data_IF_750769713328
#
_entry.id   IF_750769713328
#
_cell.length_a   1.000
_cell.length_b   1.000
_cell.length_c   1.000
_cell.angle_alpha   90.00
_cell.angle_beta   90.00
_cell.angle_gamma   90.00
#
_symmetry.space_group_name_H-M   'P 1'
#
loop_
_entity.id
_entity.type
_entity.pdbx_description
1 polymer ?
#
# COMPACT_ATOMS: atom_id res chain seq x y z
N UNK A 1 -8.47 15.52 -13.76
CA UNK A 1 -9.25 15.19 -12.58
C UNK A 1 -7.86 14.76 -12.05
N UNK A 2 -8.06 15.08 -10.75
CA UNK A 2 -7.01 14.90 -9.51
C UNK A 2 -6.87 13.61 -9.62
N UNK A 3 -5.62 13.04 -9.98
CA UNK A 3 -4.90 11.71 -9.57
C UNK A 3 -5.42 10.90 -8.23
N UNK A 4 -5.13 11.30 -7.37
CA UNK A 4 -5.47 11.44 -6.33
C UNK A 4 -6.32 12.33 -4.79
N UNK A 5 -6.53 11.47 -4.04
CA UNK A 5 -6.98 12.86 -3.02
C UNK A 5 -6.62 12.06 -1.33
N UNK A 6 -6.70 12.80 -0.74
CA UNK A 6 -6.01 12.88 0.69
C UNK A 6 -7.24 13.01 1.85
N UNK A 7 -8.53 12.41 1.11
CA UNK A 7 -9.86 12.83 1.96
C UNK A 7 -10.13 11.36 2.43
N UNK A 8 -10.70 11.41 3.52
CA UNK A 8 -11.13 9.97 4.03
C UNK A 8 -12.03 9.22 2.97
N UNK A 9 -11.86 7.45 2.76
CA UNK A 9 -12.52 6.97 1.48
C UNK A 9 -14.56 7.56 1.87
N UNK A 10 -15.01 8.11 2.92
CA UNK A 10 -16.28 8.55 2.08
C UNK A 10 -16.64 10.24 1.86
N UNK A 11 -15.70 10.48 1.99
CA UNK A 11 -15.69 11.71 1.42
C UNK A 11 -15.12 11.73 -0.20
N UNK A 12 -13.95 10.96 -0.20
CA UNK A 12 -13.84 10.35 -1.37
C UNK A 12 -14.84 9.82 -2.49
N UNK A 13 -15.58 9.26 -1.80
CA UNK A 13 -16.71 8.13 -2.62
C UNK A 13 -17.96 9.35 -2.70
N UNK A 14 -18.16 10.42 -1.79
CA UNK A 14 -19.43 11.05 -2.51
C UNK A 14 -19.15 12.09 -3.68
N UNK A 15 -17.21 12.35 -3.07
CA UNK A 15 -16.55 13.08 -4.74
C UNK A 15 -17.07 12.46 -5.81
N UNK A 16 -16.68 11.26 -6.04
CA UNK A 16 -16.73 10.58 -7.08
C UNK A 16 -18.81 10.12 -7.25
N UNK A 17 -19.38 9.93 -6.53
CA UNK A 17 -20.57 10.16 -6.95
C UNK A 17 -21.19 11.19 -7.18
N UNK A 18 -21.23 12.64 -6.84
CA UNK A 18 -20.97 13.83 -7.49
C UNK A 18 -20.83 13.85 -8.83
N UNK A 19 -18.90 13.68 -9.38
CA UNK A 19 -18.96 13.85 -10.39
C UNK A 19 -19.48 12.77 -11.60
N UNK A 20 -19.76 11.36 -11.13
CA UNK A 20 -20.14 10.57 -11.80
C UNK A 20 -21.54 10.23 -11.78
N UNK A 21 -22.39 11.26 -11.32
CA UNK A 21 -24.08 11.31 -11.11
C UNK A 21 -24.60 10.57 -11.37
N UNK A 22 -24.50 9.75 -12.84
CA UNK A 22 -24.60 8.51 -13.44
C UNK A 22 -25.15 7.18 -13.00
N UNK A 23 -23.84 6.80 -12.30
CA UNK A 23 -23.78 5.65 -11.56
C UNK A 23 -24.53 5.71 -10.41
N UNK A 24 -25.43 4.89 -10.45
CA UNK A 24 -26.44 4.97 -9.46
C UNK A 24 -25.99 2.98 -8.36
N UNK A 25 -26.70 3.93 -7.27
CA UNK A 25 -25.85 2.65 -5.73
C UNK A 25 -26.19 1.03 -6.42
N UNK A 26 -27.59 0.88 -7.02
CA UNK A 26 -27.70 -0.67 -7.62
C UNK A 26 -26.60 -0.96 -9.02
N UNK A 27 -26.06 0.18 -9.58
CA UNK A 27 -25.10 -0.62 -10.56
C UNK A 27 -23.47 -0.61 -9.63
N UNK A 28 -23.51 0.06 -8.36
CA UNK A 28 -22.42 -0.20 -7.55
C UNK A 28 -22.44 -1.53 -6.92
N UNK A 29 -23.76 -1.27 -6.30
CA UNK A 29 -23.93 -3.15 -5.64
C UNK A 29 -23.89 -4.51 -6.23
N UNK A 30 -24.32 -4.21 -7.72
CA UNK A 30 -24.44 -5.47 -8.81
C UNK A 30 -22.56 -5.46 -9.36
N UNK A 31 -21.89 -4.54 -9.19
CA UNK A 31 -20.70 -4.57 -9.76
C UNK A 31 -19.62 -5.61 -8.35
N UNK A 32 -19.92 -4.86 -7.38
CA UNK A 32 -19.32 -4.99 -5.92
C UNK A 32 -19.89 -6.29 -5.28
N UNK A 33 -20.63 -6.93 -5.79
CA UNK A 33 -21.20 -8.32 -5.40
C UNK A 33 -22.40 -7.93 -4.09
N UNK A 34 -22.99 -6.56 -3.86
CA UNK A 34 -23.15 -6.31 -2.14
C UNK A 34 -24.67 -5.93 -2.19
N UNK A 35 -25.28 -5.99 -1.32
CA UNK A 35 -26.98 -5.36 -0.85
C UNK A 35 -26.45 -3.92 -1.40
N UNK A 36 -27.61 -4.00 -2.14
CA UNK A 36 -27.88 -2.09 -2.13
C UNK A 36 -27.87 -1.22 -0.79
N UNK A 37 -28.56 -1.81 0.27
CA UNK A 37 -28.26 -1.02 1.35
C UNK A 37 -26.82 -0.87 1.75
N UNK A 38 -26.09 -1.90 1.35
CA UNK A 38 -24.68 -1.89 1.87
C UNK A 38 -24.16 -1.04 0.71
N UNK A 39 -24.32 -0.63 -0.46
CA UNK A 39 -23.90 0.30 -1.41
C UNK A 39 -24.02 1.71 -0.91
N UNK A 40 -25.06 1.94 -0.56
CA UNK A 40 -25.72 3.30 0.08
C UNK A 40 -24.99 3.90 1.10
N UNK A 41 -25.28 2.64 1.84
CA UNK A 41 -24.17 2.82 3.78
C UNK A 41 -22.72 3.14 3.31
N UNK A 42 -21.90 2.40 2.48
CA UNK A 42 -20.59 2.50 1.97
C UNK A 42 -19.90 3.96 2.44
N UNK A 43 -20.24 5.15 1.64
CA UNK A 43 -19.83 6.20 2.44
C UNK A 43 -19.91 6.84 3.67
N UNK A 44 -20.96 6.21 3.84
CA UNK A 44 -21.15 6.39 6.09
C UNK A 44 -20.72 5.66 7.27
N UNK A 45 -19.77 4.90 6.76
CA UNK A 45 -19.45 3.94 7.45
C UNK A 45 -18.37 4.23 8.13
N UNK A 46 -19.16 4.65 9.63
CA UNK A 46 -18.17 4.56 10.50
C UNK A 46 -17.43 2.83 11.16
N UNK A 47 -17.42 2.13 10.17
CA UNK A 47 -16.50 0.71 10.89
C UNK A 47 -15.14 0.76 11.14
N UNK A 48 -14.87 0.30 12.40
CA UNK A 48 -13.84 0.31 12.79
C UNK A 48 -12.50 -0.04 12.26
N UNK A 49 -13.29 -0.68 10.86
CA UNK A 49 -12.55 -1.53 10.17
C UNK A 49 -12.26 -1.01 8.36
N UNK A 50 -10.76 -1.03 8.13
CA UNK A 50 -10.80 -0.13 6.68
C UNK A 50 -11.54 -1.19 5.71
N UNK A 51 -11.76 -0.21 4.26
CA UNK A 51 -12.52 -0.59 2.97
C UNK A 51 -10.91 -1.88 2.77
N UNK A 52 -11.57 -3.10 2.64
CA UNK A 52 -11.04 -4.20 2.04
C UNK A 52 -10.28 -3.31 -0.03
N UNK A 53 -8.94 -3.86 -0.06
CA UNK A 53 -8.14 -3.34 -0.90
C UNK A 53 -8.83 -4.08 -2.43
N UNK A 54 -9.33 -4.96 -2.53
CA UNK A 54 -10.71 -5.81 -3.46
C UNK A 54 -12.15 -4.57 -3.75
N UNK A 55 -11.97 -4.50 -2.73
CA UNK A 55 -13.53 -3.10 -2.97
C UNK A 55 -13.11 -2.05 -3.73
N UNK A 56 -11.83 -1.32 -2.74
CA UNK A 56 -11.30 -0.56 -3.45
C UNK A 56 -11.00 -0.05 -5.38
N UNK A 57 -10.32 -1.65 -5.50
CA UNK A 57 -9.98 -1.61 -7.01
C UNK A 57 -11.33 -2.06 -7.78
N UNK A 58 -12.30 -2.36 -7.34
CA UNK A 58 -13.48 -2.64 -8.35
C UNK A 58 -14.04 -1.17 -8.20
N UNK A 59 -14.10 -0.34 -7.10
CA UNK A 59 -14.54 0.65 -7.28
C UNK A 59 -13.96 1.89 -7.96
N UNK A 60 -12.97 1.87 -8.11
CA UNK A 60 -11.95 2.68 -9.05
C UNK A 60 -12.40 2.00 -10.36
N UNK A 61 -12.27 0.97 -10.54
CA UNK A 61 -12.92 0.84 -12.04
C UNK A 61 -14.47 1.22 -12.61
N UNK A 62 -15.37 0.98 -11.68
CA UNK A 62 -16.59 1.88 -11.76
C UNK A 62 -16.68 2.96 -11.98
N UNK A 63 -15.66 3.77 -11.13
CA UNK A 63 -15.98 5.33 -11.40
C UNK A 63 -14.63 5.17 -12.35
N UNK A 64 -14.17 4.80 -13.21
CA UNK A 64 -12.99 4.69 -13.89
C UNK A 64 -11.72 5.90 -14.01
N UNK A 65 -11.25 5.50 -12.72
CA UNK A 65 -9.98 6.44 -12.15
C UNK A 65 -8.94 5.03 -11.51
N UNK A 66 -7.96 5.64 -11.20
CA UNK A 66 -7.08 4.60 -10.74
C UNK A 66 -7.10 4.20 -9.50
N UNK A 67 -6.90 2.82 -8.80
CA UNK A 67 -7.14 2.39 -7.50
C UNK A 67 -6.27 3.74 -6.34
N UNK A 68 -5.38 3.90 -6.68
CA UNK A 68 -4.34 5.26 -6.46
C UNK A 68 -5.18 6.27 -5.80
N UNK A 69 -6.25 6.70 -6.23
CA UNK A 69 -7.31 7.86 -5.93
C UNK A 69 -7.64 7.45 -4.34
N UNK A 70 -8.25 6.08 -4.33
CA UNK A 70 -8.32 6.30 -2.29
C UNK A 70 -6.97 6.55 -1.92
N UNK A 71 -7.10 7.14 -0.86
CA UNK A 71 -5.83 7.04 0.21
C UNK A 71 -5.29 5.79 0.84
N UNK A 72 -6.26 5.05 1.15
CA UNK A 72 -6.60 3.34 1.89
C UNK A 72 -5.90 2.81 0.90
N UNK A 73 -6.04 2.42 -0.60
CA UNK A 73 -5.23 2.13 -1.34
C UNK A 73 -3.94 1.85 -1.42
N UNK A 74 -3.35 3.34 -1.43
CA UNK A 74 -2.28 3.69 -0.94
C UNK A 74 -1.39 3.53 0.21
N UNK A 75 -2.56 3.29 1.14
CA UNK A 75 -1.47 2.55 2.63
C UNK A 75 -1.69 1.37 2.54
N UNK A 76 -2.70 0.31 1.57
CA UNK A 76 -1.64 -0.83 1.75
C UNK A 76 -0.74 -1.19 1.02
N UNK A 77 -0.83 -0.05 -0.55
CA UNK A 77 0.32 -0.67 -1.53
C UNK A 77 2.08 -0.41 -0.36
N UNK A 78 1.62 0.56 0.38
CA UNK A 78 3.36 1.07 1.45
C UNK A 78 3.11 0.08 2.36
N UNK A 79 1.91 -0.87 2.81
CA UNK A 79 2.06 -1.70 3.78
C UNK A 79 2.75 -3.10 3.24
N UNK A 80 1.94 -3.17 1.70
CA UNK A 80 2.57 -4.76 1.16
C UNK A 80 4.37 -4.40 0.81
N UNK A 81 4.76 -3.41 0.21
CA UNK A 81 6.39 -2.49 0.20
C UNK A 81 6.97 -2.91 1.39
N UNK A 82 6.26 -2.60 2.48
CA UNK A 82 7.38 -2.85 3.87
C UNK A 82 7.02 -4.04 4.00
N UNK A 83 6.31 -5.19 3.70
CA UNK A 83 6.10 -6.34 4.11
C UNK A 83 6.96 -7.42 3.04
N UNK A 84 7.29 -7.02 2.14
CA UNK A 84 7.62 -7.68 1.06
C UNK A 84 9.72 -7.45 0.98
N UNK A 85 9.99 -6.00 1.95
CA UNK A 85 10.90 -5.79 1.90
C UNK A 85 11.40 -5.15 3.45
N UNK A 86 11.08 -6.21 3.99
CA UNK A 86 11.09 -5.82 5.67
C UNK A 86 12.57 -6.12 6.00
N UNK A 87 13.43 -7.42 5.40
CA UNK A 87 14.39 -7.63 6.02
C UNK A 87 15.67 -6.42 5.14
N UNK A 88 15.41 -5.88 4.31
CA UNK A 88 15.97 -4.86 3.30
C UNK A 88 16.25 -3.55 3.96
N UNK A 89 14.63 -3.57 4.85
CA UNK A 89 14.18 -2.02 5.83
C UNK A 89 15.07 -2.39 6.84
N UNK A 90 15.06 -3.83 7.50
CA UNK A 90 15.65 -3.33 8.86
C UNK A 90 17.49 -3.33 8.37
N UNK A 91 17.78 -3.96 7.38
CA UNK A 91 19.34 -3.96 7.02
C UNK A 91 19.11 -2.51 6.76
N UNK A 92 18.66 -1.44 6.50
CA UNK A 92 18.63 -0.05 6.08
C UNK A 92 18.47 0.87 7.49
N UNK A 93 17.77 0.33 8.03
CA UNK A 93 17.93 0.60 9.31
C UNK A 93 18.81 0.59 10.66
N UNK A 94 19.65 -0.33 10.87
CA UNK A 94 20.50 -1.11 11.01
C UNK A 94 21.82 0.01 10.61
N UNK A 95 21.69 0.31 9.72
CA UNK A 95 23.06 0.74 9.03
C UNK A 95 22.78 2.13 9.19
N UNK A 96 21.57 2.93 9.59
CA UNK A 96 21.38 4.15 9.56
C UNK A 96 21.85 4.22 11.19
N UNK A 97 21.15 3.52 11.68
CA UNK A 97 21.47 3.75 13.42
C UNK A 97 23.57 3.05 13.87
N UNK A 98 23.93 2.56 13.19
CA UNK A 98 24.99 2.20 13.07
C UNK A 98 25.99 3.50 12.65
N UNK A 99 25.75 4.38 11.46
CA UNK A 99 26.16 5.89 10.66
C UNK A 99 25.47 6.87 11.51
N UNK A 100 24.65 6.48 12.37
CA UNK A 100 24.47 7.88 13.69
C UNK A 100 25.11 8.02 14.62
N UNK A 101 25.80 6.84 15.33
CA UNK A 101 26.46 6.18 16.15
C UNK A 101 27.71 6.92 16.06
N UNK A 102 28.58 6.25 14.47
CA UNK A 102 29.75 6.75 13.70
C UNK A 102 29.78 7.91 14.31
N UNK A 103 28.78 9.00 13.12
CA UNK A 103 28.84 10.29 13.34
C UNK A 103 28.93 10.88 14.99
N UNK A 104 28.14 10.15 15.92
CA UNK A 104 28.17 10.43 17.07
C UNK A 104 29.63 10.31 17.68
N UNK A 105 30.83 9.38 17.81
CA UNK A 105 31.56 9.46 17.82
C UNK A 105 33.02 10.09 16.88
N UNK A 106 32.86 10.60 15.94
CA UNK A 106 34.25 10.41 15.38
C UNK A 106 34.56 9.82 14.45
N UNK A 107 34.41 8.45 14.14
CA UNK A 107 34.94 7.33 13.73
C UNK A 107 34.58 7.80 12.00
N UNK A 108 34.92 8.10 11.39
CA UNK A 108 35.48 8.04 9.81
C UNK A 108 34.95 7.52 8.99
N UNK A 109 34.03 7.72 7.60
CA UNK A 109 32.97 7.22 6.85
C UNK A 109 33.39 6.26 6.33
N UNK A 110 32.60 5.29 5.96
CA UNK A 110 33.00 4.27 4.73
C UNK A 110 33.95 2.80 5.18
N UNK A 111 33.38 1.98 5.67
CA UNK A 111 33.97 0.46 5.13
C UNK A 111 33.01 0.17 3.87
N UNK A 112 33.34 0.34 2.69
CA UNK A 112 32.48 -0.70 1.68
C UNK A 112 31.70 -1.97 1.09
N UNK A 113 33.34 -2.53 2.30
CA UNK A 113 33.53 -4.06 1.81
C UNK A 113 32.43 -4.87 2.55
N UNK A 114 32.40 -4.50 4.25
CA UNK A 114 31.25 -5.29 5.23
C UNK A 114 29.98 -4.50 4.37
N UNK A 115 29.72 -3.68 3.54
CA UNK A 115 28.71 -2.95 3.06
C UNK A 115 28.28 -4.26 2.10
N UNK A 116 28.96 -4.90 0.94
CA UNK A 116 28.53 -5.51 -0.62
C UNK A 116 28.57 -6.59 0.48
N UNK A 117 29.19 -7.58 1.79
CA UNK A 117 28.79 -9.05 2.50
C UNK A 117 27.51 -8.99 2.60
N UNK A 118 27.28 -7.86 3.59
CA UNK A 118 25.86 -7.75 4.21
C UNK A 118 24.81 -7.81 2.75
N UNK A 119 24.90 -7.22 1.62
CA UNK A 119 23.94 -6.98 1.09
C UNK A 119 24.05 -8.39 0.17
N UNK A 120 25.23 -8.81 -0.13
CA UNK A 120 25.04 -10.49 -1.30
C UNK A 120 24.51 -10.99 -0.09
N UNK A 121 24.57 -11.29 1.19
CA UNK A 121 24.02 -12.22 1.90
C UNK A 121 22.13 -12.38 1.79
N UNK A 122 21.83 -10.55 1.74
CA UNK A 122 20.40 -10.57 1.43
C UNK A 122 20.06 -11.01 0.41
N UNK A 123 20.47 -10.75 -0.42
CA UNK A 123 20.41 -11.43 -2.10
C UNK A 123 20.11 -12.99 -2.13
N UNK A 124 21.21 -13.47 -1.92
CA UNK A 124 21.26 -14.87 -1.82
C UNK A 124 19.76 -15.60 -0.70
N UNK A 125 19.81 -14.95 0.38
CA UNK A 125 18.64 -15.30 1.53
C UNK A 125 17.17 -15.30 0.29
N UNK A 126 17.10 -14.02 -0.57
CA UNK A 126 15.97 -13.98 -1.50
C UNK A 126 15.41 -15.07 -2.36
N UNK A 127 17.08 -14.83 -2.69
CA UNK A 127 16.85 -15.97 -4.31
C UNK A 127 16.74 -17.10 -3.83
N UNK A 128 17.01 -17.93 -3.08
CA UNK A 128 16.43 -19.14 -1.84
C UNK A 128 15.17 -18.78 -1.44
N UNK A 129 14.44 -17.85 -1.28
CA UNK A 129 12.91 -18.32 -0.85
C UNK A 129 12.25 -17.70 -2.16
N UNK A 130 13.00 -17.22 -3.10
CA UNK A 130 12.01 -17.19 -4.66
C UNK A 130 12.22 -18.94 -5.36
N UNK A 131 13.37 -19.69 -5.18
CA UNK A 131 13.56 -20.84 -5.32
C UNK A 131 12.36 -22.03 -5.15
N UNK A 132 12.47 -21.59 -3.61
CA UNK A 132 11.25 -22.32 -2.51
C UNK A 132 10.16 -22.04 -2.64
N UNK A 133 9.86 -21.35 -3.12
CA UNK A 133 8.44 -20.70 -3.99
C UNK A 133 8.11 -21.39 -5.06
N UNK A 134 8.70 -21.69 -6.04
CA UNK A 134 8.58 -21.82 -7.63
C UNK A 134 8.85 -23.93 -7.78
N UNK A 135 9.12 -24.29 -6.14
CA UNK A 135 8.72 -25.83 -6.52
C UNK A 135 7.23 -26.43 -5.87
N UNK A 136 6.61 -25.66 -5.72
CA UNK A 136 4.94 -26.19 -5.26
C UNK A 136 4.12 -25.59 -6.31
#
# INVERSE_FOLDING_TARGET
MKNKTYKNFGDAFLELKEIFSSISYGKIARELDITDSYAWNLPNRRRKAPIPKKILIKLAEIFKVKPSYFYEFRLYELLDFLDENRRFLDHCLRQAKKYKSMLDTGKDIIREEEFKEEFEELKEAEDEKIKKSASK
#
